data_IF_295259320756
#
_entry.id   IF_295259320756
#
_cell.length_a   1.000
_cell.length_b   1.000
_cell.length_c   1.000
_cell.angle_alpha   90.00
_cell.angle_beta   90.00
_cell.angle_gamma   90.00
#
_symmetry.space_group_name_H-M   'P 1'
#
loop_
_entity.id
_entity.type
_entity.pdbx_description
1 polymer ?
#
# COMPACT_ATOMS: atom_id res chain seq x y z
N UNK A 1 -13.02 0.52 -13.09
CA UNK A 1 -12.49 -0.24 -12.76
C UNK A 1 -11.91 -1.03 -13.61
N UNK A 2 -13.04 -2.37 -13.99
CA UNK A 2 -13.12 -3.05 -14.89
C UNK A 2 -12.59 -3.13 -16.09
N UNK A 3 -13.03 -2.02 -16.80
CA UNK A 3 -12.85 -1.76 -17.97
C UNK A 3 -11.07 -1.43 -18.23
N UNK A 4 -10.65 -0.46 -16.92
CA UNK A 4 -9.64 -0.18 -16.98
C UNK A 4 -8.42 -1.21 -17.23
N UNK A 5 -8.71 -2.02 -16.32
CA UNK A 5 -8.09 -3.34 -16.02
C UNK A 5 -7.99 -4.29 -17.23
N UNK A 6 -9.21 -4.06 -17.63
CA UNK A 6 -9.15 -5.40 -19.38
C UNK A 6 -7.65 -4.62 -20.08
N UNK A 7 -7.82 -3.03 -20.29
CA UNK A 7 -7.41 -2.12 -21.40
C UNK A 7 -5.87 -2.36 -21.22
N UNK A 8 -5.62 -2.43 -19.65
CA UNK A 8 -4.10 -2.81 -19.22
C UNK A 8 -3.59 -4.04 -19.68
N UNK A 9 -4.88 -4.93 -19.52
CA UNK A 9 -4.38 -6.13 -19.43
C UNK A 9 -4.05 -6.63 -21.13
N UNK A 10 -5.01 -6.39 -22.12
CA UNK A 10 -4.77 -6.04 -23.65
C UNK A 10 -3.02 -5.25 -23.71
N UNK A 11 -3.08 -3.91 -23.35
CA UNK A 11 -1.86 -3.46 -23.35
C UNK A 11 -0.67 -4.25 -22.94
N UNK A 12 -0.71 -5.03 -21.92
CA UNK A 12 0.02 -5.61 -21.61
C UNK A 12 0.35 -6.63 -22.75
N UNK A 13 -0.40 -7.12 -23.06
CA UNK A 13 -0.29 -8.96 -24.15
C UNK A 13 0.01 -8.30 -25.47
N UNK A 14 -0.22 -7.12 -25.76
CA UNK A 14 0.45 -6.61 -26.93
C UNK A 14 1.59 -6.13 -26.63
N UNK A 15 2.37 -5.41 -25.50
CA UNK A 15 3.88 -5.57 -25.39
C UNK A 15 4.63 -6.60 -25.25
N UNK A 16 4.02 -7.67 -24.53
CA UNK A 16 4.42 -9.01 -24.56
C UNK A 16 4.85 -9.52 -26.19
N UNK A 17 4.03 -9.10 -26.90
CA UNK A 17 4.35 -10.20 -28.30
C UNK A 17 5.43 -9.26 -29.25
N UNK A 18 5.30 -8.25 -28.80
CA UNK A 18 6.18 -6.69 -29.41
C UNK A 18 7.86 -7.31 -28.98
N UNK A 19 7.51 -7.30 -27.11
CA UNK A 19 9.04 -7.68 -26.85
C UNK A 19 9.25 -8.92 -27.73
N UNK A 20 8.83 -9.97 -27.52
CA UNK A 20 9.23 -10.88 -27.84
C UNK A 20 9.82 -11.08 -29.80
N UNK A 21 8.94 -10.38 -30.59
CA UNK A 21 9.71 -10.05 -32.07
C UNK A 21 10.61 -8.78 -32.28
N UNK A 22 11.61 -8.34 -30.87
CA UNK A 22 12.56 -7.35 -30.49
C UNK A 22 13.49 -7.96 -30.38
N UNK A 23 14.87 -8.12 -31.34
CA UNK A 23 16.22 -9.08 -30.82
C UNK A 23 17.26 -7.84 -30.66
N UNK A 24 17.31 -6.73 -30.56
CA UNK A 24 17.82 -5.33 -30.07
C UNK A 24 17.71 -5.29 -29.09
N UNK A 25 18.57 -5.37 -28.07
CA UNK A 25 18.98 -5.75 -26.16
C UNK A 25 18.38 -4.26 -25.95
N UNK A 26 18.67 -3.61 -26.62
CA UNK A 26 18.50 -1.64 -26.14
C UNK A 26 16.71 -1.81 -26.14
N UNK A 27 16.49 -1.31 -27.08
CA UNK A 27 14.68 -2.13 -27.50
C UNK A 27 14.02 -2.90 -26.72
N UNK A 28 14.49 -3.95 -26.86
CA UNK A 28 13.95 -5.10 -25.75
C UNK A 28 14.04 -4.69 -23.91
N UNK A 29 15.06 -3.94 -23.50
CA UNK A 29 15.19 -3.48 -22.21
C UNK A 29 14.52 -2.03 -21.89
N UNK A 30 14.27 -1.39 -23.34
CA UNK A 30 12.92 -0.18 -23.24
C UNK A 30 11.66 -1.13 -23.17
N UNK A 31 11.04 -1.78 -23.87
CA UNK A 31 9.86 -2.42 -23.94
C UNK A 31 9.66 -3.13 -22.48
N UNK A 32 10.90 -3.47 -21.96
CA UNK A 32 10.95 -4.50 -20.67
C UNK A 32 10.62 -3.40 -19.28
N UNK A 33 10.75 -2.04 -19.63
CA UNK A 33 10.24 -0.51 -18.96
C UNK A 33 9.03 -0.99 -19.05
N UNK A 34 8.42 -0.52 -20.01
CA UNK A 34 6.92 -0.16 -20.37
C UNK A 34 6.18 -1.04 -19.94
N UNK A 35 6.53 -2.69 -20.34
CA UNK A 35 5.87 -3.51 -19.68
C UNK A 35 5.52 -4.01 -18.33
N UNK A 36 6.96 -3.59 -17.26
CA UNK A 36 7.15 -3.29 -15.90
C UNK A 36 5.56 -2.50 -15.53
N UNK A 37 5.80 -0.99 -15.99
CA UNK A 37 4.81 -0.28 -15.38
C UNK A 37 3.13 -0.42 -15.93
N UNK A 38 2.77 -1.33 -17.17
CA UNK A 38 1.85 -1.73 -17.32
C UNK A 38 1.34 -2.74 -16.48
N UNK A 39 1.79 -3.13 -16.23
CA UNK A 39 1.68 -4.76 -15.07
C UNK A 39 1.14 -3.93 -13.61
N UNK A 40 2.15 -3.23 -13.30
CA UNK A 40 2.14 -2.77 -11.41
C UNK A 40 0.62 -2.05 -11.72
N UNK A 41 0.31 -0.78 -12.93
CA UNK A 41 -0.93 -0.57 -13.05
C UNK A 41 -2.34 -1.87 -12.50
N UNK A 42 -2.01 -2.87 -13.58
CA UNK A 42 -3.04 -3.66 -13.58
C UNK A 42 -2.98 -4.73 -12.07
N UNK A 43 -1.59 -4.78 -11.56
CA UNK A 43 -2.04 -5.36 -10.16
C UNK A 43 -2.48 -3.93 -8.92
N UNK A 44 -1.97 -2.49 -9.42
CA UNK A 44 -2.63 -1.86 -8.40
C UNK A 44 -4.34 -1.47 -8.59
N UNK A 45 -4.80 -2.15 -9.93
CA UNK A 45 -6.50 -1.90 -9.99
C UNK A 45 -7.01 -3.21 -9.52
N UNK A 46 -6.16 -3.92 -9.73
CA UNK A 46 -6.37 -5.67 -9.15
C UNK A 46 -6.94 -5.45 -7.45
N UNK A 47 -5.67 -5.15 -6.92
CA UNK A 47 -5.53 -4.72 -5.34
C UNK A 47 -6.85 -3.73 -5.01
N UNK A 48 -7.45 -2.84 -5.68
CA UNK A 48 -8.52 -2.19 -5.75
C UNK A 48 -9.79 -2.85 -5.52
N UNK A 49 -9.87 -3.95 -6.05
CA UNK A 49 -11.00 -4.59 -6.51
C UNK A 49 -11.11 -6.10 -4.75
N UNK A 50 -9.75 -6.43 -4.01
CA UNK A 50 -9.66 -7.46 -2.90
C UNK A 50 -11.08 -7.17 -2.26
N UNK A 51 -12.02 -8.08 -1.93
CA UNK A 51 -12.75 -7.96 -0.80
C UNK A 51 -12.51 -7.35 0.31
N UNK A 52 -13.69 -7.19 1.38
CA UNK A 52 -12.94 -7.15 2.56
C UNK A 52 -12.76 -8.47 3.26
N UNK A 53 -11.35 -8.85 4.03
CA UNK A 53 -10.84 -9.48 4.54
C UNK A 53 -12.02 -10.08 5.80
N UNK A 54 -12.22 -11.53 5.78
CA UNK A 54 -12.98 -12.02 6.93
C UNK A 54 -12.68 -11.24 8.21
N UNK A 55 -13.26 -11.42 9.04
CA UNK A 55 -12.72 -11.14 10.52
C UNK A 55 -12.64 -12.44 10.87
N UNK A 56 -11.28 -12.81 10.74
CA UNK A 56 -10.75 -14.01 11.66
C UNK A 56 -10.44 -13.82 13.08
N UNK A 57 -10.54 -14.01 14.17
CA UNK A 57 -10.72 -13.87 15.62
C UNK A 57 -11.94 -13.40 16.49
N UNK A 58 -11.82 -14.08 17.72
CA UNK A 58 -12.40 -12.95 18.88
C UNK A 58 -12.39 -11.86 19.08
N UNK A 59 -13.28 -11.02 19.71
CA UNK A 59 -13.12 -9.53 19.98
C UNK A 59 -11.76 -9.78 20.79
N UNK A 60 -11.12 -8.28 21.12
CA UNK A 60 -10.49 -8.08 22.16
C UNK A 60 -10.73 -6.79 22.65
N UNK A 61 -9.88 -7.04 24.34
CA UNK A 61 -10.15 -6.37 25.02
C UNK A 61 -9.47 -5.28 24.87
N UNK A 62 -10.61 -3.94 24.95
CA UNK A 62 -10.05 -2.73 24.87
C UNK A 62 -8.58 -2.22 25.15
N UNK A 63 -7.57 -2.46 26.06
CA UNK A 63 -6.54 -2.65 26.49
C UNK A 63 -5.52 -2.88 25.42
N UNK A 64 -5.78 -4.66 25.00
CA UNK A 64 -5.24 -5.47 24.06
C UNK A 64 -5.07 -4.64 23.14
N UNK A 65 -6.41 -4.25 22.49
CA UNK A 65 -6.36 -3.84 21.20
C UNK A 65 -5.11 -2.39 21.46
N UNK A 66 -5.83 -1.10 22.32
CA UNK A 66 -4.74 -0.24 22.19
C UNK A 66 -3.50 -0.71 22.15
N UNK A 67 -2.54 -1.95 22.87
CA UNK A 67 -1.24 -2.19 22.94
C UNK A 67 -1.06 -2.52 21.76
N UNK A 68 -1.86 -3.63 20.76
CA UNK A 68 -1.49 -4.14 19.13
C UNK A 68 -1.40 -2.71 18.91
N UNK A 69 -2.29 -1.86 18.14
CA UNK A 69 -2.13 -0.43 17.95
C UNK A 69 -0.73 -0.08 17.78
N UNK A 70 -0.32 0.73 19.08
CA UNK A 70 0.75 0.91 19.44
C UNK A 70 1.95 0.34 18.97
N UNK A 71 2.13 -1.18 18.75
CA UNK A 71 2.78 -1.89 18.22
C UNK A 71 3.45 -1.83 16.69
N UNK A 72 1.28 -1.83 16.10
CA UNK A 72 1.74 -1.18 14.91
C UNK A 72 1.88 -0.08 14.23
N UNK A 73 1.93 0.91 15.18
CA UNK A 73 2.77 2.17 15.03
C UNK A 73 3.93 1.78 15.00
N UNK A 74 4.69 1.27 15.75
CA UNK A 74 6.31 1.27 15.85
C UNK A 74 6.84 0.36 14.52
N UNK A 75 6.02 -0.30 14.23
CA UNK A 75 6.11 -1.31 13.01
C UNK A 75 6.01 0.04 11.84
N UNK A 76 5.36 0.56 11.68
CA UNK A 76 5.11 0.98 10.46
C UNK A 76 6.08 2.95 10.57
N UNK A 77 6.49 3.50 11.66
CA UNK A 77 7.86 3.82 11.66
C UNK A 77 9.25 3.25 11.25
N UNK A 78 9.28 1.91 11.66
CA UNK A 78 10.51 1.74 11.06
C UNK A 78 10.44 0.94 10.07
N UNK A 79 9.24 0.71 9.09
CA UNK A 79 8.88 0.84 7.68
C UNK A 79 9.25 2.04 7.00
N UNK A 80 8.67 3.09 7.50
CA UNK A 80 8.77 4.73 7.19
C UNK A 80 10.74 4.62 6.63
N UNK A 81 11.51 3.94 7.49
CA UNK A 81 12.94 4.36 7.65
C UNK A 81 13.37 3.22 6.60
N UNK A 82 12.63 2.05 5.91
CA UNK A 82 13.22 1.24 5.46
C UNK A 82 13.00 1.71 4.12
N UNK A 83 12.06 2.32 3.78
CA UNK A 83 11.34 2.86 2.29
C UNK A 83 12.30 4.34 2.01
N UNK A 84 12.55 5.17 2.91
CA UNK A 84 13.94 6.34 2.80
C UNK A 84 14.92 5.62 2.47
N UNK A 85 15.49 4.25 3.09
CA UNK A 85 17.27 3.80 2.15
C UNK A 85 16.40 3.39 1.33
N UNK A 86 15.36 2.68 0.36
CA UNK A 86 15.35 1.98 -0.75
C UNK A 86 15.01 3.76 -1.85
N UNK A 87 14.62 4.26 -1.24
CA UNK A 87 14.82 6.06 -2.06
C UNK A 87 16.24 6.40 -2.61
N UNK A 88 17.64 6.07 -1.71
CA UNK A 88 18.39 6.26 -2.01
C UNK A 88 19.19 5.61 -2.62
N UNK A 89 18.02 4.00 -3.00
CA UNK A 89 19.25 3.23 -4.03
C UNK A 89 18.11 2.72 -5.18
N UNK A 90 17.76 3.71 -5.66
CA UNK A 90 15.89 3.50 -7.02
C UNK A 90 17.04 4.15 -8.13
N UNK A 91 16.73 3.38 -9.04
CA UNK A 91 17.89 3.24 -10.31
C UNK A 91 17.14 4.36 -11.51
N UNK A 92 15.73 3.71 -10.76
CA UNK A 92 15.03 4.08 -12.09
C UNK A 92 13.78 5.48 -11.55
N UNK A 93 13.00 6.01 -12.79
CA UNK A 93 12.27 6.88 -12.51
C UNK A 93 10.69 6.53 -11.63
N UNK A 94 10.27 5.33 -12.28
CA UNK A 94 9.64 4.29 -11.57
C UNK A 94 9.62 4.19 -9.90
N UNK A 95 10.89 3.44 -10.02
CA UNK A 95 10.93 3.29 -8.33
C UNK A 95 10.81 4.45 -7.70
N UNK A 96 11.34 5.92 -8.09
CA UNK A 96 11.58 6.83 -7.49
C UNK A 96 10.09 6.88 -6.84
N UNK A 97 8.97 7.04 -8.46
CA UNK A 97 7.49 7.48 -7.78
C UNK A 97 7.20 5.90 -6.84
N UNK A 98 6.75 4.93 -6.89
CA UNK A 98 6.38 4.24 -6.72
C UNK A 98 6.78 3.95 -4.78
N UNK A 99 8.36 4.23 -4.85
CA UNK A 99 8.86 4.38 -3.57
C UNK A 99 7.91 5.67 -3.04
N UNK A 100 7.92 6.83 -3.45
CA UNK A 100 7.53 8.08 -3.30
C UNK A 100 5.94 7.99 -2.50
N UNK A 101 5.24 6.84 -3.48
CA UNK A 101 3.83 6.61 -3.09
C UNK A 101 3.82 5.84 -1.92
N UNK A 102 4.76 4.69 -1.87
CA UNK A 102 4.87 4.01 -0.72
C UNK A 102 5.03 5.02 0.64
N UNK A 103 5.90 5.71 0.66
CA UNK A 103 6.07 7.20 1.65
C UNK A 103 4.84 7.19 2.28
N UNK A 104 4.43 7.54 1.41
CA UNK A 104 2.78 9.08 1.66
C UNK A 104 1.88 7.96 2.04
N UNK A 105 1.64 6.76 1.53
CA UNK A 105 0.39 5.96 1.75
C UNK A 105 0.78 5.14 3.31
N UNK A 106 2.41 4.88 3.51
CA UNK A 106 2.84 4.37 5.28
C UNK A 106 2.68 5.82 6.60
N UNK A 107 2.87 6.93 6.08
CA UNK A 107 2.82 7.36 6.35
C UNK A 107 0.89 8.51 6.87
N UNK A 108 0.46 7.90 6.15
CA UNK A 108 -1.20 8.25 6.15
C UNK A 108 -1.78 6.87 7.25
N UNK A 109 -1.38 6.09 6.97
CA UNK A 109 -2.26 4.69 7.71
C UNK A 109 -1.33 4.68 9.08
N UNK A 110 -0.02 4.99 9.69
CA UNK A 110 0.64 5.46 10.63
C UNK A 110 -0.35 6.85 11.22
N UNK A 111 -0.50 7.62 10.65
CA UNK A 111 -1.60 8.49 11.18
C UNK A 111 -3.01 8.37 11.59
N UNK A 112 -3.73 7.45 10.54
CA UNK A 112 -5.07 6.79 10.79
C UNK A 112 -4.95 6.12 12.01
N UNK A 113 -4.05 5.23 12.29
CA UNK A 113 -3.66 4.54 13.62
C UNK A 113 -3.79 5.28 14.75
N UNK A 114 -3.12 6.11 14.84
CA UNK A 114 -2.58 7.19 16.29
C UNK A 114 -4.13 7.87 16.14
N UNK A 115 -4.82 8.27 15.29
CA UNK A 115 -5.85 8.78 15.50
C UNK A 115 -7.02 7.67 15.95
N UNK A 116 -7.22 6.93 15.80
CA UNK A 116 -7.87 5.72 16.33
C UNK A 116 -7.32 4.99 18.00
N UNK A 117 -6.23 5.18 18.18
CA UNK A 117 -5.61 5.12 19.76
C UNK A 117 -6.22 5.85 20.14
N UNK A 118 -6.09 7.01 19.74
CA UNK A 118 -6.58 8.39 20.39
C UNK A 118 -8.53 8.26 20.40
N UNK A 119 -9.58 7.92 19.75
CA UNK A 119 -10.26 7.65 19.83
C UNK A 119 -10.77 6.58 20.72
N UNK A 120 -10.18 5.56 21.18
CA UNK A 120 -10.48 4.69 21.68
C UNK A 120 -9.97 4.89 22.90
N UNK A 121 -8.74 5.99 23.31
CA UNK A 121 -8.56 6.12 24.89
C UNK A 121 -9.75 6.82 25.49
N UNK A 122 -10.19 7.93 24.51
CA UNK A 122 -11.02 9.15 25.08
C UNK A 122 -12.51 8.56 25.32
N UNK A 123 -12.80 7.42 24.57
CA UNK A 123 -14.34 6.66 24.61
C UNK A 123 -14.70 6.33 26.33
N UNK A 124 -13.30 5.51 26.56
CA UNK A 124 -13.98 5.34 28.50
C UNK A 124 -14.13 6.91 29.63
N UNK A 125 -13.08 7.67 29.00
CA UNK A 125 -13.25 8.78 29.94
C UNK A 125 -14.69 9.86 29.59
N UNK A 126 -15.04 9.73 28.50
CA UNK A 126 -16.46 10.43 28.32
C UNK A 126 -17.15 9.30 28.68
N UNK A 127 -17.84 8.33 28.42
CA UNK A 127 -18.33 7.23 29.01
C UNK A 127 -18.43 7.40 30.71
N UNK A 128 -17.03 7.70 31.81
CA UNK A 128 -17.21 7.82 33.02
C UNK A 128 -18.00 9.24 32.96
N UNK A 129 -17.67 10.07 32.22
CA UNK A 129 -17.86 11.72 32.85
C UNK A 129 -19.18 11.98 32.60
N UNK A 130 -20.35 11.25 31.89
CA UNK A 130 -21.77 10.84 31.88
C UNK A 130 -22.34 10.33 32.81
N UNK A 131 -21.80 9.33 33.04
CA UNK A 131 -22.40 8.36 34.74
C UNK A 131 -21.88 9.36 35.81
N UNK A 132 -21.21 10.16 36.22
CA UNK A 132 -21.01 10.85 37.58
C UNK A 132 -21.92 12.08 37.42
N UNK A 133 -23.04 12.55 36.77
CA UNK A 133 -23.87 13.68 36.69
C UNK A 133 -25.41 12.59 36.92
#
# INVERSE_FOLDING_TARGET
>A
MERLLAGELDHLTELLKLRGAVTDEYMASFLDGIIREVYLRARLLEALRMPDLPHEGGGLELGEAVDRLNEMCRRYEAHMSLVKSLRASAETQLELEVIAAMEKSIERTHLMLRMLINALTELPKAAQRAEGR
#
